data_IF_217907788727
#
_entry.id   IF_217907788727
#
_cell.length_a   1.000
_cell.length_b   1.000
_cell.length_c   1.000
_cell.angle_alpha   90.00
_cell.angle_beta   90.00
_cell.angle_gamma   90.00
#
_symmetry.space_group_name_H-M   'P 1'
#
loop_
_entity.id
_entity.type
_entity.pdbx_description
1 polymer ?
#
# COMPACT_ATOMS: atom_id res chain seq x y z
N UNK A 1 -4.70 22.02 0.62
CA UNK A 1 -3.69 21.14 1.00
C UNK A 1 -4.02 19.56 0.02
N UNK A 2 -4.87 19.05 -0.32
CA UNK A 2 -5.27 17.93 -1.35
C UNK A 2 -4.14 18.14 -2.44
N UNK A 3 -3.80 19.15 -3.36
CA UNK A 3 -3.34 18.61 -4.71
C UNK A 3 -1.77 18.88 -4.52
N UNK A 4 -1.38 19.24 -3.24
CA UNK A 4 0.27 19.44 -2.91
C UNK A 4 0.41 17.66 -2.66
N UNK A 5 -0.54 16.99 -1.80
CA UNK A 5 -0.61 15.64 -0.94
C UNK A 5 -0.48 14.76 -2.42
N UNK A 6 -1.44 14.86 -3.65
CA UNK A 6 -1.47 13.89 -4.66
C UNK A 6 -0.05 14.39 -5.14
N UNK A 7 0.22 15.54 -5.41
CA UNK A 7 1.69 15.54 -6.54
C UNK A 7 2.75 14.62 -5.95
N UNK A 8 2.71 14.88 -4.47
CA UNK A 8 3.82 14.21 -3.52
C UNK A 8 3.76 13.20 -3.51
N UNK A 9 2.38 12.20 -3.81
CA UNK A 9 2.69 10.82 -3.91
C UNK A 9 2.95 9.87 -5.28
N UNK A 10 3.31 11.11 -6.61
CA UNK A 10 3.48 10.71 -7.28
C UNK A 10 5.04 10.68 -7.77
N UNK A 11 5.86 11.69 -6.97
CA UNK A 11 7.26 12.27 -7.38
C UNK A 11 8.12 11.44 -6.63
N UNK A 12 7.64 10.26 -5.55
CA UNK A 12 9.12 9.87 -5.05
C UNK A 12 9.38 8.67 -5.61
N UNK A 13 8.96 7.89 -7.01
CA UNK A 13 9.49 6.91 -7.36
C UNK A 13 9.93 7.65 -8.67
N UNK A 14 9.00 8.55 -9.14
CA UNK A 14 9.46 9.52 -10.18
C UNK A 14 10.64 10.11 -10.89
N UNK A 15 11.35 10.91 -9.71
CA UNK A 15 12.38 11.64 -9.56
C UNK A 15 13.85 10.51 -9.86
N UNK A 16 13.64 9.67 -8.68
CA UNK A 16 14.98 8.34 -8.94
C UNK A 16 14.70 8.05 -10.23
N UNK A 17 13.85 7.50 -11.02
CA UNK A 17 13.75 6.83 -12.27
C UNK A 17 14.08 8.37 -13.82
N UNK A 18 13.56 9.54 -13.32
CA UNK A 18 13.67 10.33 -14.30
C UNK A 18 15.43 10.47 -14.02
N UNK A 19 15.95 10.90 -12.92
CA UNK A 19 17.83 10.97 -12.48
C UNK A 19 18.41 9.47 -12.74
N UNK A 20 17.85 8.99 -12.93
CA UNK A 20 18.46 7.30 -13.63
C UNK A 20 18.66 7.35 -15.28
N UNK A 21 17.24 7.90 -15.86
CA UNK A 21 17.25 8.09 -17.08
C UNK A 21 18.41 8.93 -18.19
N UNK A 22 17.99 9.87 -17.27
CA UNK A 22 19.10 11.18 -17.44
C UNK A 22 20.68 10.77 -17.21
N UNK A 23 20.77 10.14 -16.59
CA UNK A 23 22.33 9.75 -16.15
C UNK A 23 22.86 8.30 -17.11
N UNK A 24 22.32 7.78 -17.24
CA UNK A 24 21.93 6.67 -18.32
C UNK A 24 22.44 7.28 -20.18
N UNK A 25 21.21 7.95 -19.83
CA UNK A 25 21.69 9.27 -21.35
C UNK A 25 22.62 9.57 -21.44
N UNK A 26 23.16 10.34 -20.67
CA UNK A 26 24.18 11.65 -20.70
C UNK A 26 25.38 10.24 -20.79
N UNK A 27 25.71 9.73 -20.03
CA UNK A 27 26.75 8.42 -20.17
C UNK A 27 26.62 7.93 -21.71
N UNK A 28 25.69 7.71 -21.80
CA UNK A 28 25.60 6.80 -23.43
C UNK A 28 26.15 7.89 -24.20
N UNK A 29 25.76 8.99 -24.48
CA UNK A 29 26.00 9.98 -25.06
C UNK A 29 27.18 10.63 -25.10
N UNK A 30 27.95 10.61 -24.20
CA UNK A 30 29.36 11.25 -24.04
C UNK A 30 29.81 9.83 -24.81
N UNK A 31 30.07 8.46 -23.87
CA UNK A 31 30.54 7.24 -24.79
C UNK A 31 30.59 6.72 -26.39
N UNK A 32 29.14 7.17 -26.75
CA UNK A 32 29.20 7.32 -28.14
C UNK A 32 30.06 8.29 -28.99
N UNK A 33 29.90 9.20 -28.66
CA UNK A 33 31.10 10.52 -28.94
C UNK A 33 32.43 10.36 -29.03
N UNK A 34 32.90 9.53 -27.88
CA UNK A 34 34.18 9.31 -27.66
C UNK A 34 34.43 8.13 -28.54
N UNK A 35 33.62 6.86 -28.92
CA UNK A 35 33.98 5.97 -29.31
C UNK A 35 33.85 6.42 -30.92
N UNK A 36 32.79 7.23 -31.70
CA UNK A 36 33.09 7.93 -32.85
C UNK A 36 34.10 8.45 -33.22
N UNK A 37 34.82 9.24 -32.32
CA UNK A 37 36.12 10.21 -32.60
C UNK A 37 37.34 8.65 -32.59
N UNK A 38 37.43 7.50 -32.18
CA UNK A 38 38.33 6.79 -32.81
C UNK A 38 38.34 5.64 -33.93
N UNK A 39 36.51 5.78 -34.52
CA UNK A 39 36.65 4.56 -35.30
C UNK A 39 36.24 5.17 -36.73
N UNK A 40 36.07 6.21 -36.44
CA UNK A 40 35.53 7.28 -37.90
C UNK A 40 33.88 6.64 -38.23
N UNK A 41 33.34 6.70 -37.46
CA UNK A 41 31.85 6.24 -37.80
C UNK A 41 31.02 7.44 -37.35
N UNK A 42 29.49 7.87 -37.70
CA UNK A 42 28.78 8.66 -37.44
C UNK A 42 28.69 8.55 -36.21
N UNK A 43 28.50 9.56 -35.44
CA UNK A 43 28.24 9.73 -34.18
C UNK A 43 27.07 9.41 -33.47
N UNK A 44 25.55 9.71 -34.25
CA UNK A 44 24.42 9.31 -34.20
C UNK A 44 24.30 7.93 -33.92
N UNK A 45 25.21 6.98 -35.10
CA UNK A 45 25.27 5.81 -34.94
C UNK A 45 26.09 5.30 -33.73
N UNK A 46 26.69 5.38 -33.38
CA UNK A 46 27.60 5.12 -32.32
C UNK A 46 26.91 5.27 -30.59
N UNK A 47 26.28 6.35 -30.86
CA UNK A 47 25.33 6.58 -29.18
C UNK A 47 23.84 5.49 -28.97
N UNK A 48 22.99 5.53 -30.03
CA UNK A 48 22.15 4.37 -30.28
C UNK A 48 22.75 3.03 -30.03
N UNK A 49 24.10 2.40 -30.59
CA UNK A 49 24.37 1.31 -29.89
C UNK A 49 24.93 1.06 -29.06
N UNK A 50 25.20 2.17 -28.41
CA UNK A 50 25.89 1.74 -27.21
C UNK A 50 24.57 1.90 -26.04
N UNK A 51 23.02 3.01 -26.24
CA UNK A 51 22.18 2.86 -25.39
C UNK A 51 21.26 1.40 -25.78
N UNK A 52 21.41 0.95 -26.63
CA UNK A 52 21.03 0.07 -27.09
C UNK A 52 21.52 -1.28 -26.19
N UNK A 53 22.94 -1.36 -26.43
CA UNK A 53 23.90 -2.59 -25.81
C UNK A 53 23.66 -2.22 -24.42
N UNK A 54 23.39 -1.32 -23.79
CA UNK A 54 23.39 -0.95 -22.34
C UNK A 54 22.01 -0.99 -21.78
N UNK A 55 20.71 -1.13 -22.89
CA UNK A 55 19.18 -1.47 -22.62
C UNK A 55 19.12 -2.84 -22.89
N UNK A 56 20.24 -3.76 -23.40
CA UNK A 56 20.00 -5.40 -23.51
C UNK A 56 20.66 -5.62 -21.68
N UNK A 57 21.58 -5.21 -21.37
CA UNK A 57 22.44 -5.43 -20.29
C UNK A 57 21.31 -5.02 -18.84
N UNK A 58 20.46 -3.59 -18.81
CA UNK A 58 19.80 -3.59 -18.09
C UNK A 58 18.54 -4.38 -17.66
N UNK A 59 18.20 -4.71 -18.93
CA UNK A 59 16.77 -4.95 -18.87
C UNK A 59 16.38 -6.44 -18.36
N UNK A 60 17.38 -7.22 -18.34
CA UNK A 60 17.55 -9.06 -17.48
C UNK A 60 17.41 -8.04 -16.01
N UNK A 61 18.38 -7.52 -15.61
CA UNK A 61 18.35 -6.86 -14.09
C UNK A 61 17.04 -6.04 -13.70
N UNK A 62 16.48 -5.48 -14.28
CA UNK A 62 15.19 -4.82 -14.18
C UNK A 62 13.74 -5.92 -14.32
N UNK A 63 13.99 -6.64 -15.04
CA UNK A 63 13.41 -8.47 -15.00
C UNK A 63 13.11 -9.08 -13.72
N UNK A 64 14.09 -9.13 -13.79
CA UNK A 64 14.88 -10.02 -12.32
C UNK A 64 14.23 -9.52 -11.11
N UNK A 65 14.73 -8.21 -11.07
CA UNK A 65 14.03 -7.42 -9.75
C UNK A 65 12.73 -7.09 -9.57
N UNK A 66 11.97 -6.91 -10.48
CA UNK A 66 10.51 -6.95 -10.62
C UNK A 66 9.54 -7.81 -10.40
N UNK A 67 10.32 -9.71 -10.91
CA UNK A 67 9.85 -10.53 -10.40
C UNK A 67 10.14 -10.81 -8.80
N UNK A 68 11.40 -10.49 -8.47
CA UNK A 68 11.60 -10.63 -6.77
C UNK A 68 10.56 -9.60 -6.17
N UNK A 69 10.66 -8.47 -6.27
CA UNK A 69 9.84 -7.72 -5.84
C UNK A 69 8.08 -8.17 -5.54
N UNK A 70 8.01 -8.60 -6.35
CA UNK A 70 6.42 -9.19 -7.07
C UNK A 70 6.42 -10.39 -5.60
N UNK A 71 7.17 -10.88 -5.66
CA UNK A 71 7.75 -12.41 -5.12
C UNK A 71 7.44 -12.08 -3.06
N UNK A 72 7.70 -10.59 -3.18
CA UNK A 72 8.21 -10.29 -1.62
C UNK A 72 6.65 -9.77 -1.50
N UNK A 73 5.83 -9.64 -2.43
CA UNK A 73 4.59 -8.78 -1.18
C UNK A 73 4.39 -9.71 -0.63
N UNK A 74 3.58 -9.54 0.74
CA UNK A 74 3.16 -10.57 1.20
C UNK A 74 1.78 -10.42 0.75
N UNK A 75 0.94 -11.53 0.57
CA UNK A 75 -0.42 -11.16 0.65
C UNK A 75 -1.29 -10.31 1.57
N UNK A 76 -1.22 -9.15 1.48
CA UNK A 76 -1.84 -7.92 2.32
C UNK A 76 -3.27 -8.56 2.46
N UNK A 77 -4.15 -9.31 3.49
CA UNK A 77 -4.95 -9.77 3.62
C UNK A 77 -5.52 -8.33 4.10
N UNK A 78 -6.63 -7.57 3.24
CA UNK A 78 -7.50 -6.78 3.71
C UNK A 78 -7.52 -6.81 5.32
N UNK A 79 -7.22 -5.92 5.79
CA UNK A 79 -7.20 -5.55 7.14
C UNK A 79 -8.62 -5.09 7.37
N UNK A 80 -9.56 -6.39 7.49
CA UNK A 80 -10.80 -5.96 7.44
C UNK A 80 -11.31 -4.61 8.61
N UNK A 81 -11.76 -3.63 8.37
CA UNK A 81 -11.59 -2.51 8.99
C UNK A 81 -12.29 -2.76 10.51
N UNK A 82 -10.61 -2.57 11.59
CA UNK A 82 -11.42 -3.04 13.04
C UNK A 82 -12.80 -1.95 13.31
N UNK A 83 -13.61 -2.60 13.10
CA UNK A 83 -14.67 -1.26 13.56
C UNK A 83 -14.68 -1.38 14.85
N UNK A 84 -14.20 -0.19 15.18
CA UNK A 84 -13.78 0.49 16.40
C UNK A 84 -14.72 0.61 17.27
N UNK A 85 -15.49 -0.71 18.20
CA UNK A 85 -16.38 -0.82 18.92
C UNK A 85 -16.58 0.22 19.71
N UNK A 86 -17.54 1.17 19.31
CA UNK A 86 -17.74 2.51 20.11
C UNK A 86 -18.68 1.93 20.94
N UNK A 87 -17.81 0.93 21.96
CA UNK A 87 -18.76 1.12 23.12
C UNK A 87 -19.42 2.28 23.87
N UNK A 88 -20.41 2.58 23.63
CA UNK A 88 -21.38 4.23 24.35
C UNK A 88 -21.15 3.66 25.54
N UNK A 89 -20.45 4.55 25.86
CA UNK A 89 -20.62 4.27 27.94
C UNK A 89 -22.41 4.60 28.72
N UNK A 90 -23.28 4.01 28.33
CA UNK A 90 -24.60 3.75 28.74
C UNK A 90 -24.31 3.47 30.43
N UNK A 91 -24.93 5.17 31.29
CA UNK A 91 -24.60 5.33 32.75
C UNK A 91 -26.24 4.45 33.80
N UNK A 92 -26.74 2.96 33.16
CA UNK A 92 -27.23 2.35 33.60
C UNK A 92 -27.32 0.60 33.89
N UNK A 93 -27.34 -0.05 34.69
CA UNK A 93 -27.08 -1.31 34.69
C UNK A 93 -28.96 -1.57 34.22
N UNK A 94 -28.65 -3.18 34.00
CA UNK A 94 -29.82 -3.40 33.06
C UNK A 94 -30.67 -4.35 34.57
N UNK A 95 -31.79 -4.41 33.90
CA UNK A 95 -32.85 -4.85 35.07
C UNK A 95 -34.30 -4.95 34.62
N UNK A 96 -35.14 -4.99 35.45
CA UNK A 96 -36.89 -5.17 35.54
C UNK A 96 -36.95 -3.62 35.40
N UNK A 97 -37.11 -3.10 34.27
CA UNK A 97 -37.38 -1.59 34.18
C UNK A 97 -36.45 -0.50 33.41
N UNK A 98 -35.71 -1.19 32.97
CA UNK A 98 -34.49 -0.36 32.07
C UNK A 98 -35.06 0.18 31.06
N UNK A 99 -36.43 0.12 30.40
CA UNK A 99 -37.06 -0.07 29.03
C UNK A 99 -36.57 -0.62 27.89
N UNK A 100 -35.58 -1.57 28.07
CA UNK A 100 -34.93 -2.19 26.75
C UNK A 100 -35.91 -3.65 27.09
N UNK A 101 -36.46 -4.15 25.51
CA UNK A 101 -36.88 -5.06 25.74
C UNK A 101 -36.19 -6.48 26.10
N UNK A 102 -36.85 -7.03 27.08
CA UNK A 102 -35.75 -8.17 27.92
C UNK A 102 -35.94 -9.74 26.81
N UNK A 103 -35.44 -10.43 26.59
CA UNK A 103 -35.57 -11.33 25.72
C UNK A 103 -34.48 -13.15 26.79
N UNK A 104 -35.66 -14.07 27.18
CA UNK A 104 -34.98 -15.07 27.72
C UNK A 104 -34.02 -15.61 26.94
N UNK A 105 -32.98 -16.10 27.09
CA UNK A 105 -31.89 -16.95 25.89
C UNK A 105 -31.43 -18.04 27.03
N UNK A 106 -31.52 -18.96 26.93
CA UNK A 106 -31.39 -20.30 27.62
C UNK A 106 -31.63 -20.43 29.75
N UNK A 107 -30.05 -19.94 29.86
CA UNK A 107 -30.13 -19.57 31.64
C UNK A 107 -29.66 -17.92 32.30
N UNK A 108 -29.78 -17.21 30.80
CA UNK A 108 -30.11 -15.95 31.70
C UNK A 108 -30.85 -14.74 30.20
N UNK A 109 -30.75 -13.66 30.94
CA UNK A 109 -31.55 -12.72 30.41
C UNK A 109 -31.14 -11.69 29.44
N UNK A 110 -31.52 -11.27 28.45
CA UNK A 110 -31.13 -10.40 26.99
C UNK A 110 -31.04 -9.71 27.15
N UNK A 111 -30.84 -8.13 27.44
CA UNK A 111 -31.56 -6.68 27.00
C UNK A 111 -31.21 -6.39 25.84
N UNK A 112 -31.86 -6.02 24.68
CA UNK A 112 -31.52 -5.79 23.41
C UNK A 112 -31.62 -3.94 23.44
N UNK A 113 -30.26 -3.50 23.18
CA UNK A 113 -30.08 -2.30 22.58
C UNK A 113 -29.14 -1.92 20.98
N UNK A 114 -29.59 -1.11 20.54
CA UNK A 114 -28.95 -0.62 19.32
C UNK A 114 -28.63 -1.80 18.06
N UNK A 115 -29.61 -2.73 18.00
CA UNK A 115 -29.45 -4.04 17.88
C UNK A 115 -28.31 -5.50 17.95
N UNK A 116 -27.54 -4.83 19.47
CA UNK A 116 -26.81 -5.51 19.82
C UNK A 116 -27.53 -6.38 21.08
N UNK A 117 -27.13 -7.72 21.72
CA UNK A 117 -27.10 -8.33 22.41
C UNK A 117 -26.70 -8.29 23.72
N UNK A 118 -27.75 -7.87 24.96
CA UNK A 118 -26.16 -7.69 26.35
C UNK A 118 -26.31 -8.70 27.18
N UNK A 119 -25.85 -9.94 27.63
CA UNK A 119 -26.04 -11.03 28.67
C UNK A 119 -25.02 -10.74 29.85
N UNK A 120 -25.72 -10.64 31.00
CA UNK A 120 -25.19 -9.82 32.56
C UNK A 120 -24.73 -11.20 33.11
N UNK A 121 -23.58 -11.33 33.70
CA UNK A 121 -22.65 -12.20 33.97
C UNK A 121 -21.71 -12.00 35.19
N UNK A 122 -21.60 -12.69 36.20
CA UNK A 122 -20.59 -12.01 37.49
C UNK A 122 -20.00 -10.73 37.07
N UNK A 123 -20.97 -9.44 36.81
CA UNK A 123 -20.39 -8.23 37.35
C UNK A 123 -20.02 -7.29 35.54
N UNK A 124 -19.62 -8.41 34.55
CA UNK A 124 -19.53 -7.79 33.45
C UNK A 124 -20.62 -7.80 32.16
N UNK A 125 -20.63 -7.57 30.87
CA UNK A 125 -21.67 -7.53 30.09
C UNK A 125 -20.76 -8.41 28.67
N UNK A 126 -21.81 -9.09 28.79
CA UNK A 126 -21.11 -10.00 27.29
C UNK A 126 -21.81 -8.85 25.58
N UNK A 127 -21.68 -8.79 25.15
CA UNK A 127 -21.85 -8.23 23.91
C UNK A 127 -21.96 -9.36 22.27
N UNK A 128 -23.34 -9.69 22.17
CA UNK A 128 -23.28 -10.24 21.09
C UNK A 128 -24.37 -9.82 19.69
#
# INVERSE_FOLDING_TARGET
VIPVATAQQFARGFRSTMLSAMVAGMLASVTGVVISAYVDVPPGATIVLVALAGFTVTAPVGVLLSRRRLATVPFEMPEEPEQQRVVEPHRHQHGPGCGHLAVEHGDHIDYIHDGHRHAVHGGHYDEH
#
